data_IF_686281146843
#
_entry.id   IF_686281146843
#
_cell.length_a   1.000
_cell.length_b   1.000
_cell.length_c   1.000
_cell.angle_alpha   90.00
_cell.angle_beta   90.00
_cell.angle_gamma   90.00
#
_symmetry.space_group_name_H-M   'P 1'
#
loop_
_entity.id
_entity.type
_entity.pdbx_description
1 polymer ?
#
# COMPACT_ATOMS: atom_id res chain seq x y z
N UNK A 1 -8.73 -7.86 -27.54
CA UNK A 1 -7.90 -7.03 -26.57
C UNK A 1 -9.26 -7.25 -26.18
N UNK A 2 -9.62 -6.86 -24.58
CA UNK A 2 -10.88 -6.99 -23.87
C UNK A 2 -11.13 -5.14 -23.78
N UNK A 3 -12.39 -5.23 -24.58
CA UNK A 3 -12.82 -3.85 -24.05
C UNK A 3 -12.45 -3.25 -22.85
N UNK A 4 -11.81 -1.83 -22.62
CA UNK A 4 -11.75 -0.91 -21.32
C UNK A 4 -12.95 -0.75 -20.99
N UNK A 5 -13.32 -1.13 -20.19
CA UNK A 5 -14.77 -0.25 -19.35
C UNK A 5 -14.62 1.16 -19.52
N UNK A 6 -15.48 2.36 -20.27
CA UNK A 6 -15.42 3.99 -20.19
C UNK A 6 -16.11 4.37 -19.05
N UNK A 7 -15.77 5.26 -18.41
CA UNK A 7 -17.02 6.03 -17.57
C UNK A 7 -18.38 6.02 -18.21
N UNK A 8 -18.33 6.25 -19.15
CA UNK A 8 -19.93 6.34 -19.91
C UNK A 8 -20.61 5.17 -19.84
N UNK A 9 -19.81 3.92 -20.48
CA UNK A 9 -20.20 2.47 -20.21
C UNK A 9 -21.19 2.11 -18.92
N UNK A 10 -19.98 2.51 -17.55
CA UNK A 10 -20.68 2.20 -16.65
C UNK A 10 -21.36 3.48 -15.99
N UNK A 11 -22.63 4.12 -16.84
CA UNK A 11 -23.13 5.06 -16.11
C UNK A 11 -22.95 5.98 -15.48
N UNK A 12 -21.32 6.25 -15.22
CA UNK A 12 -21.21 7.40 -13.51
C UNK A 12 -21.87 8.87 -14.76
N UNK A 13 -22.14 9.47 -13.19
CA UNK A 13 -22.55 10.94 -13.14
C UNK A 13 -22.05 11.34 -14.24
N UNK A 14 -22.62 12.26 -14.87
CA UNK A 14 -22.12 13.21 -16.15
C UNK A 14 -22.74 14.38 -16.03
N UNK A 15 -22.21 16.06 -15.59
CA UNK A 15 -20.86 15.86 -14.77
C UNK A 15 -20.49 15.46 -13.90
N UNK A 16 -19.02 15.45 -13.56
CA UNK A 16 -18.61 14.20 -12.21
C UNK A 16 -19.39 15.31 -10.95
N UNK A 17 -19.81 14.67 -10.00
CA UNK A 17 -20.73 14.91 -8.68
C UNK A 17 -19.33 16.00 -7.50
N UNK A 18 -19.69 17.28 -7.44
CA UNK A 18 -19.05 17.76 -6.47
C UNK A 18 -20.17 18.11 -5.48
N UNK A 19 -19.23 18.52 -4.21
CA UNK A 19 -19.93 18.49 -3.02
C UNK A 19 -18.74 20.08 -2.36
N UNK A 20 -19.66 20.72 -1.98
CA UNK A 20 -19.79 22.36 -1.42
C UNK A 20 -18.44 21.51 -0.23
N UNK A 21 -17.54 22.61 0.82
CA UNK A 21 -17.12 22.33 2.10
C UNK A 21 -18.48 22.02 3.22
N UNK A 22 -19.53 22.70 2.76
CA UNK A 22 -21.12 22.43 4.00
C UNK A 22 -21.63 21.03 3.58
N UNK A 23 -21.51 20.68 2.68
CA UNK A 23 -22.07 19.50 2.10
C UNK A 23 -22.59 18.33 2.93
N UNK A 24 -23.57 17.45 3.11
CA UNK A 24 -23.55 16.60 3.83
C UNK A 24 -22.68 15.38 3.85
N UNK A 25 -22.12 14.79 4.60
CA UNK A 25 -20.34 14.10 4.48
C UNK A 25 -21.02 13.03 3.23
N UNK A 26 -22.04 12.40 3.24
CA UNK A 26 -22.85 11.15 2.45
C UNK A 26 -22.44 12.16 0.90
N UNK A 27 -22.67 13.21 0.87
CA UNK A 27 -21.94 13.71 -0.45
C UNK A 27 -20.78 13.70 -0.85
N UNK A 28 -19.79 13.94 -0.01
CA UNK A 28 -18.10 13.97 0.08
C UNK A 28 -18.10 12.47 -0.13
N UNK A 29 -18.63 11.55 0.69
CA UNK A 29 -17.97 9.94 0.46
C UNK A 29 -18.23 9.53 -1.31
N UNK A 30 -19.52 10.13 -2.25
CA UNK A 30 -20.09 9.72 -3.05
C UNK A 30 -19.10 10.17 -3.82
N UNK A 31 -18.57 11.94 -3.87
CA UNK A 31 -17.45 12.57 -4.67
C UNK A 31 -16.16 11.53 -4.82
N UNK A 32 -15.79 10.82 -3.45
CA UNK A 32 -14.81 10.23 -3.35
C UNK A 32 -15.10 8.98 -4.09
N UNK A 33 -15.70 8.16 -4.14
CA UNK A 33 -16.60 7.19 -4.38
C UNK A 33 -16.10 7.39 -6.14
N UNK A 34 -16.53 8.26 -6.81
CA UNK A 34 -17.06 8.59 -8.29
C UNK A 34 -15.71 8.82 -8.60
N UNK A 35 -14.54 9.64 -8.26
CA UNK A 35 -13.57 9.87 -8.19
C UNK A 35 -12.68 8.90 -8.26
N UNK A 36 -12.77 8.03 -7.51
CA UNK A 36 -11.71 6.71 -7.63
C UNK A 36 -12.11 5.81 -8.49
N UNK A 37 -13.33 5.69 -8.89
CA UNK A 37 -14.11 4.71 -9.97
C UNK A 37 -13.37 5.22 -10.97
N UNK A 38 -13.27 6.57 -11.55
CA UNK A 38 -12.67 7.09 -12.56
C UNK A 38 -10.93 7.06 -13.08
N UNK A 39 -10.81 7.34 -11.49
CA UNK A 39 -9.32 7.10 -11.52
C UNK A 39 -8.90 4.97 -11.98
N UNK A 40 -9.84 4.42 -11.09
CA UNK A 40 -9.05 2.82 -11.28
C UNK A 40 -9.80 2.29 -12.86
N UNK A 41 -10.90 3.14 -13.78
CA UNK A 41 -10.89 2.73 -15.45
C UNK A 41 -9.81 3.24 -16.02
N UNK A 42 -9.37 4.72 -16.00
CA UNK A 42 -8.59 5.72 -16.44
C UNK A 42 -7.13 4.73 -16.34
N UNK A 43 -6.28 4.29 -15.35
CA UNK A 43 -5.45 3.27 -15.02
C UNK A 43 -4.99 2.17 -15.61
N UNK A 44 -6.82 1.54 -15.81
CA UNK A 44 -6.69 0.32 -16.20
C UNK A 44 -5.97 -0.17 -17.72
N UNK A 45 -6.79 1.60 -18.54
CA UNK A 45 -6.18 1.55 -19.68
C UNK A 45 -4.27 1.31 -19.64
N UNK A 46 -3.74 2.13 -19.19
CA UNK A 46 -2.28 2.17 -18.39
C UNK A 46 -1.62 1.01 -18.25
N UNK A 47 -2.09 0.40 -17.21
CA UNK A 47 -2.11 -0.94 -16.20
C UNK A 47 -2.00 -1.97 -17.82
N UNK A 48 -2.78 -2.06 -18.54
CA UNK A 48 -3.06 -3.44 -19.76
C UNK A 48 -2.03 -2.88 -20.65
N UNK A 49 -1.01 -1.64 -20.91
CA UNK A 49 -0.20 -1.30 -21.42
C UNK A 49 1.22 -2.34 -21.09
N UNK A 50 1.09 -1.85 -19.90
CA UNK A 50 2.19 -2.32 -19.05
C UNK A 50 3.63 -1.88 -19.47
N UNK A 51 3.76 -1.03 -20.48
CA UNK A 51 4.66 0.44 -20.30
C UNK A 51 5.33 1.09 -19.34
N UNK A 52 4.66 1.15 -18.55
CA UNK A 52 4.38 2.27 -17.39
C UNK A 52 4.17 0.80 -16.00
N UNK A 53 4.71 0.75 -15.06
CA UNK A 53 4.22 0.18 -13.82
C UNK A 53 3.13 1.27 -12.82
N UNK A 54 3.36 2.49 -13.01
CA UNK A 54 2.68 3.30 -12.60
C UNK A 54 0.83 3.24 -12.66
N UNK A 55 0.90 2.62 -13.83
CA UNK A 55 -0.94 2.22 -14.16
C UNK A 55 -1.38 1.02 -13.22
N UNK A 56 -0.63 0.66 -12.91
CA UNK A 56 -1.22 -0.55 -11.50
C UNK A 56 -1.02 0.08 -10.77
N UNK A 57 0.28 0.93 -10.29
CA UNK A 57 0.73 2.32 -8.89
C UNK A 57 -1.16 2.74 -8.51
N UNK A 58 -0.96 3.20 -9.70
CA UNK A 58 -2.43 4.28 -9.40
C UNK A 58 -3.68 3.47 -9.18
N UNK A 59 -3.86 2.54 -9.82
CA UNK A 59 -5.48 1.15 -9.55
C UNK A 59 -4.96 1.10 -8.22
N UNK A 60 -3.66 0.44 -7.79
CA UNK A 60 -3.81 0.10 -6.12
C UNK A 60 -4.28 1.12 -5.33
N UNK A 61 -3.98 2.47 -5.71
CA UNK A 61 -4.35 3.88 -4.66
C UNK A 61 -5.56 3.90 -5.03
N UNK A 62 -6.68 3.77 -6.11
CA UNK A 62 -7.95 3.87 -6.21
C UNK A 62 -8.09 2.94 -5.11
N UNK A 63 -7.87 1.60 -5.62
CA UNK A 63 -8.95 0.66 -4.87
C UNK A 63 -8.68 0.77 -3.16
N UNK A 64 -7.86 1.19 -2.33
CA UNK A 64 -7.41 1.38 -1.45
C UNK A 64 -8.42 2.77 -0.85
N UNK A 65 -8.43 3.28 -1.36
CA UNK A 65 -9.04 5.07 -1.45
C UNK A 65 -10.30 4.73 -0.94
N UNK A 66 -11.23 3.87 -2.58
CA UNK A 66 -12.73 2.95 -2.09
C UNK A 66 -12.93 2.57 -1.22
N UNK A 67 -11.74 1.71 -0.89
CA UNK A 67 -12.24 0.90 0.90
C UNK A 67 -12.18 1.41 2.07
N UNK A 68 -11.26 2.60 1.85
CA UNK A 68 -11.66 3.70 2.68
C UNK A 68 -12.63 4.34 3.13
N UNK A 69 -12.90 5.08 1.80
CA UNK A 69 -14.32 5.30 1.66
C UNK A 69 -15.59 4.57 2.41
N UNK A 70 -15.66 3.28 1.95
CA UNK A 70 -16.68 2.41 1.80
C UNK A 70 -16.62 2.30 3.42
N UNK A 71 -15.46 2.25 4.24
CA UNK A 71 -15.75 2.27 5.41
C UNK A 71 -16.13 3.31 6.31
N UNK A 72 -16.17 4.75 5.51
CA UNK A 72 -16.97 5.40 6.56
C UNK A 72 -18.70 5.29 6.36
N UNK A 73 -19.12 4.57 5.42
CA UNK A 73 -20.68 4.24 5.74
C UNK A 73 -21.20 3.38 6.71
N UNK A 74 -22.23 3.79 6.90
CA UNK A 74 -22.79 2.88 8.06
C UNK A 74 -22.25 1.38 8.15
N UNK A 75 -22.33 0.53 8.90
CA UNK A 75 -21.75 -1.00 8.86
C UNK A 75 -23.21 -1.85 8.17
N UNK A 76 -24.06 -1.61 8.28
CA UNK A 76 -25.17 -2.07 8.64
C UNK A 76 -25.65 -2.02 6.72
N UNK A 77 -24.90 -1.02 5.53
CA UNK A 77 -25.45 -0.43 4.39
C UNK A 77 -24.82 -1.51 3.28
N UNK A 78 -24.99 -3.00 3.79
CA UNK A 78 -24.53 -3.99 2.86
C UNK A 78 -23.44 -3.95 2.02
N UNK A 79 -22.56 -2.86 2.41
CA UNK A 79 -21.51 -3.01 1.41
C UNK A 79 -20.03 -4.29 1.63
N UNK A 80 -20.60 -5.20 2.58
CA UNK A 80 -19.32 -6.07 2.25
C UNK A 80 -18.88 -6.72 1.75
N UNK A 81 -19.45 -7.08 0.84
CA UNK A 81 -19.28 -8.07 -0.87
C UNK A 81 -18.49 -7.03 -1.40
N UNK A 82 -18.97 -5.50 -1.76
CA UNK A 82 -18.13 -4.99 -2.17
C UNK A 82 -16.71 -4.66 -1.53
N UNK A 83 -16.42 -4.37 -0.62
CA UNK A 83 -15.61 -4.60 0.51
C UNK A 83 -14.36 -5.37 -0.26
N UNK A 84 -14.73 -6.75 -0.29
CA UNK A 84 -14.48 -8.03 0.20
C UNK A 84 -13.94 -8.57 -1.70
N UNK A 85 -15.04 -7.64 -2.53
CA UNK A 85 -14.32 -7.87 -3.94
C UNK A 85 -13.12 -6.57 -4.50
N UNK A 86 -13.24 -5.50 -3.75
CA UNK A 86 -12.24 -4.78 -3.71
C UNK A 86 -10.92 -5.10 -3.06
N UNK A 87 -11.18 -6.10 -2.05
CA UNK A 87 -10.26 -7.11 -1.33
C UNK A 87 -9.28 -8.11 -1.92
N UNK A 88 -9.78 -8.79 -3.02
CA UNK A 88 -9.82 -9.30 -3.98
C UNK A 88 -8.70 -8.54 -5.44
N UNK A 89 -8.99 -7.63 -5.73
CA UNK A 89 -8.79 -6.88 -6.91
C UNK A 89 -7.53 -6.50 -6.40
N UNK A 90 -7.60 -5.60 -4.88
CA UNK A 90 -6.10 -5.05 -4.17
C UNK A 90 -5.12 -6.47 -3.76
N UNK A 91 -5.56 -7.46 -3.86
CA UNK A 91 -4.71 -8.68 -4.31
C UNK A 91 -4.05 -9.06 -4.98
N UNK A 92 -4.27 -9.01 -6.60
CA UNK A 92 -4.17 -9.56 -7.91
C UNK A 92 -2.94 -8.16 -8.42
N UNK A 93 -4.03 -6.82 -8.36
CA UNK A 93 -3.22 -5.97 -8.60
C UNK A 93 -1.60 -5.55 -7.34
N UNK A 94 -1.57 -6.20 -6.02
CA UNK A 94 -0.94 -6.51 -5.15
C UNK A 94 0.39 -7.01 -5.42
N UNK A 95 0.43 -8.15 -5.99
CA UNK A 95 1.43 -9.44 -6.55
C UNK A 95 2.04 -8.10 -7.90
N UNK A 96 1.79 -7.92 -8.17
CA UNK A 96 2.53 -6.86 -9.84
C UNK A 96 3.27 -5.78 -9.01
N UNK A 97 2.60 -5.04 -8.20
CA UNK A 97 3.31 -3.84 -7.89
C UNK A 97 4.34 -4.28 -6.50
N UNK A 98 4.44 -5.58 -6.46
CA UNK A 98 5.41 -5.80 -5.02
C UNK A 98 6.37 -6.62 -6.13
N UNK A 99 5.81 -7.04 -7.20
CA UNK A 99 7.17 -7.44 -8.09
C UNK A 99 7.83 -6.30 -8.29
N UNK A 100 7.29 -5.69 -9.11
CA UNK A 100 7.83 -4.08 -9.70
C UNK A 100 8.99 -3.48 -8.26
N UNK A 101 8.38 -2.98 -7.69
CA UNK A 101 9.18 -2.61 -6.51
C UNK A 101 10.13 -3.70 -6.39
N UNK A 102 10.41 -4.88 -6.76
CA UNK A 102 11.19 -5.66 -6.03
C UNK A 102 12.56 -5.99 -7.11
N UNK A 103 12.03 -5.81 -8.16
CA UNK A 103 12.46 -5.81 -9.34
C UNK A 103 13.47 -4.66 -9.76
N UNK A 104 12.68 -3.39 -9.25
CA UNK A 104 13.22 -2.14 -9.90
C UNK A 104 14.54 -2.03 -8.83
N UNK A 105 14.44 -2.14 -7.25
CA UNK A 105 15.23 -2.59 -6.17
C UNK A 105 16.79 -3.20 -6.48
N UNK A 106 16.65 -4.76 -6.76
CA UNK A 106 17.64 -4.92 -7.07
C UNK A 106 18.04 -5.31 -8.47
N UNK A 107 17.12 -4.64 -9.81
CA UNK A 107 18.23 -3.80 -10.70
C UNK A 107 19.04 -2.42 -10.67
N UNK A 108 18.51 -1.62 -9.22
CA UNK A 108 19.00 -0.47 -8.91
C UNK A 108 20.43 -0.92 -8.16
N UNK A 109 20.31 -1.98 -7.39
CA UNK A 109 21.71 -2.78 -6.71
C UNK A 109 22.90 -3.51 -7.70
N UNK A 110 22.20 -4.21 -8.38
CA UNK A 110 22.94 -5.02 -9.72
C UNK A 110 23.89 -3.52 -10.46
N UNK A 111 22.78 -2.60 -11.01
CA UNK A 111 23.62 -1.45 -11.26
C UNK A 111 24.68 -0.88 -10.63
N UNK A 112 24.90 -1.07 -9.87
CA UNK A 112 25.60 -0.61 -8.59
C UNK A 112 26.97 -1.46 -8.12
N UNK A 113 27.01 -2.99 -8.94
CA UNK A 113 27.98 -4.05 -9.08
C UNK A 113 28.94 -3.53 -10.07
N UNK A 114 29.97 -4.46 -9.89
CA UNK A 114 31.27 -4.37 -10.70
C UNK A 114 30.86 -5.17 -12.40
N UNK A 115 31.27 -4.22 -13.43
CA UNK A 115 30.75 -4.69 -14.60
C UNK A 115 30.80 -6.30 -15.02
N UNK A 116 31.60 -6.63 -14.38
CA UNK A 116 31.97 -8.01 -14.52
C UNK A 116 30.50 -9.04 -13.81
N UNK A 117 29.83 -8.40 -12.93
CA UNK A 117 28.90 -9.45 -11.97
C UNK A 117 27.98 -9.06 -12.36
N UNK A 118 27.49 -7.85 -13.59
CA UNK A 118 25.86 -7.68 -13.78
C UNK A 118 25.30 -8.50 -14.33
N UNK A 119 26.25 -8.87 -15.79
CA UNK A 119 25.38 -10.20 -16.00
C UNK A 119 25.12 -11.47 -15.65
N UNK A 120 25.59 -11.77 -14.47
CA UNK A 120 25.29 -12.86 -13.12
C UNK A 120 23.69 -11.81 -12.44
N UNK A 121 24.53 -11.11 -12.28
CA UNK A 121 23.01 -10.21 -11.40
C UNK A 121 21.78 -10.52 -12.43
N UNK A 122 21.64 -9.85 -13.52
CA UNK A 122 20.53 -9.87 -14.54
C UNK A 122 19.62 -11.40 -14.55
N UNK A 123 20.69 -12.40 -14.98
CA UNK A 123 20.58 -14.20 -14.94
C UNK A 123 19.84 -14.73 -13.64
N UNK A 124 20.07 -13.39 -12.59
CA UNK A 124 19.24 -13.75 -11.17
C UNK A 124 17.94 -13.42 -11.64
N UNK A 125 17.96 -12.06 -11.36
CA UNK A 125 16.48 -11.39 -11.24
C UNK A 125 15.86 -12.32 -12.57
N UNK A 126 16.25 -12.89 -13.59
CA UNK A 126 15.48 -13.25 -14.65
C UNK A 126 14.14 -13.80 -14.54
N UNK A 127 14.34 -15.04 -13.10
CA UNK A 127 13.10 -15.46 -12.38
C UNK A 127 11.94 -14.76 -12.26
N UNK A 128 12.11 -13.91 -11.53
CA UNK A 128 11.32 -12.14 -10.57
C UNK A 128 10.99 -11.71 -12.08
N UNK A 129 11.87 -12.07 -13.15
CA UNK A 129 11.08 -11.20 -14.42
C UNK A 129 10.11 -11.99 -15.27
N UNK A 130 10.32 -13.36 -15.14
CA UNK A 130 8.96 -14.70 -15.31
C UNK A 130 8.04 -14.22 -14.42
N UNK A 131 7.88 -14.34 -12.68
CA UNK A 131 7.32 -14.38 -12.21
C UNK A 131 6.68 -12.94 -12.39
N UNK A 132 6.79 -11.93 -12.52
CA UNK A 132 6.01 -10.67 -12.87
C UNK A 132 5.46 -11.00 -14.41
N UNK A 133 5.62 -11.31 -15.08
CA UNK A 133 4.97 -11.68 -16.65
C UNK A 133 4.18 -12.33 -16.29
N UNK A 134 4.01 -13.62 -15.90
CA UNK A 134 3.10 -14.45 -14.71
C UNK A 134 1.79 -13.65 -14.04
N UNK A 135 2.34 -12.17 -12.91
CA UNK A 135 1.17 -12.12 -12.64
C UNK A 135 0.54 -11.05 -13.58
N UNK A 136 1.51 -10.13 -14.54
CA UNK A 136 0.66 -9.53 -15.51
C UNK A 136 -0.42 -10.37 -16.19
N UNK A 137 0.08 -11.22 -16.60
CA UNK A 137 -0.88 -12.24 -17.61
C UNK A 137 -2.19 -12.73 -16.40
N UNK A 138 -2.02 -12.94 -15.40
CA UNK A 138 -3.29 -13.17 -14.10
C UNK A 138 -3.85 -12.09 -13.90
N UNK A 139 -3.50 -10.85 -14.29
CA UNK A 139 -4.21 -9.65 -13.96
C UNK A 139 -4.95 -9.02 -15.27
N UNK A 140 -4.12 -9.29 -16.12
CA UNK A 140 -4.83 -8.99 -17.81
C UNK A 140 -5.98 -10.29 -17.95
N UNK A 141 -5.89 -11.36 -17.36
CA UNK A 141 -6.99 -12.24 -17.80
C UNK A 141 -8.59 -11.84 -16.59
N UNK A 142 -7.76 -11.54 -15.24
CA UNK A 142 -9.14 -10.86 -14.38
C UNK A 142 -9.80 -10.18 -14.88
N UNK A 143 -9.03 -8.96 -15.22
CA UNK A 143 -9.74 -8.17 -15.90
C UNK A 143 -10.85 -8.18 -17.00
N UNK A 144 -10.51 -9.48 -17.78
CA UNK A 144 -11.82 -10.18 -18.77
C UNK A 144 -13.12 -10.64 -18.06
N UNK A 145 -12.79 -10.99 -16.54
CA UNK A 145 -13.62 -11.71 -16.02
C UNK A 145 -14.95 -11.13 -15.75
N UNK A 146 -16.38 -11.87 -15.89
CA UNK A 146 -17.59 -11.38 -15.07
C UNK A 146 -17.38 -10.89 -13.85
N UNK A 147 -16.57 -11.25 -13.02
CA UNK A 147 -16.76 -10.72 -11.73
C UNK A 147 -15.90 -9.42 -11.50
N UNK A 148 -14.85 -9.27 -12.51
CA UNK A 148 -14.60 -7.90 -12.17
C UNK A 148 -15.70 -6.80 -12.95
N UNK A 149 -16.52 -6.98 -13.99
CA UNK A 149 -16.91 -6.07 -15.06
C UNK A 149 -18.35 -6.32 -13.15
N UNK A 150 -18.60 -7.10 -13.01
CA UNK A 150 -19.39 -7.04 -11.78
C UNK A 150 -19.18 -5.71 -10.74
N UNK A 151 -17.72 -6.01 -10.22
CA UNK A 151 -17.39 -5.11 -9.44
C UNK A 151 -17.44 -3.06 -10.06
N UNK A 152 -16.98 -3.04 -11.25
CA UNK A 152 -16.92 -2.20 -11.73
C UNK A 152 -18.34 -1.64 -11.22
N UNK A 153 -20.01 -2.18 -12.05
CA UNK A 153 -21.01 -1.74 -12.13
C UNK A 153 -21.35 -1.41 -10.59
N UNK A 154 -21.29 -2.68 -9.68
CA UNK A 154 -21.42 -2.63 -8.00
C UNK A 154 -20.85 -0.80 -7.85
N UNK A 155 -19.48 -0.75 -8.03
CA UNK A 155 -18.96 0.70 -7.34
C UNK A 155 -19.70 2.11 -8.36
N UNK A 156 -19.93 2.00 -9.59
CA UNK A 156 -20.49 3.09 -10.03
C UNK A 156 -22.40 3.23 -9.81
N UNK A 157 -23.18 1.85 -9.11
CA UNK A 157 -24.21 2.15 -8.72
C UNK A 157 -23.89 2.80 -7.49
N UNK A 158 -22.69 2.56 -6.45
CA UNK A 158 -22.77 3.24 -5.29
C UNK A 158 -22.54 5.12 -5.50
N UNK A 159 -22.26 5.25 -7.23
CA UNK A 159 -22.19 6.89 -7.12
C UNK A 159 -23.26 7.46 -7.34
N UNK A 160 -24.13 6.88 -7.53
CA UNK A 160 -26.00 7.05 -7.40
C UNK A 160 -26.54 6.94 -6.13
N UNK A 161 -26.47 6.15 -5.22
CA UNK A 161 -26.90 5.72 -4.29
C UNK A 161 -26.91 7.15 -2.79
N UNK A 162 -28.02 6.42 -2.25
CA UNK A 162 -28.09 7.53 -1.07
C UNK A 162 -27.08 6.59 0.49
N UNK A 163 -26.19 7.34 0.56
CA UNK A 163 -24.79 6.44 1.13
C UNK A 163 -25.16 6.65 2.92
N UNK A 164 -25.76 6.34 3.82
CA UNK A 164 -25.67 6.81 5.60
C UNK A 164 -24.04 6.49 5.77
N UNK A 165 -23.93 7.68 6.49
CA UNK A 165 -22.78 7.99 6.85
C UNK A 165 -22.30 7.77 8.51
N UNK A 166 -21.02 7.26 8.41
CA UNK A 166 -20.98 7.21 10.34
C UNK A 166 -20.39 8.69 10.28
N UNK A 167 -20.85 9.72 10.92
CA UNK A 167 -20.66 11.02 11.55
C UNK A 167 -20.40 10.82 12.74
N UNK A 168 -19.19 11.21 13.81
CA UNK A 168 -19.17 11.95 14.74
C UNK A 168 -19.54 13.21 14.45
N UNK A 169 -21.05 13.46 14.59
CA UNK A 169 -21.05 15.29 15.16
C UNK A 169 -20.13 15.10 16.62
N UNK A 170 -19.54 16.34 16.43
CA UNK A 170 -19.29 17.44 17.80
C UNK A 170 -17.91 17.48 18.24
N UNK A 171 -17.56 18.44 18.77
CA UNK A 171 -16.05 19.03 19.41
C UNK A 171 -15.10 18.49 19.38
N UNK A 172 -14.06 19.35 19.71
CA UNK A 172 -12.31 19.18 19.68
C UNK A 172 -12.16 18.10 20.50
N UNK A 173 -12.88 17.73 21.63
CA UNK A 173 -12.60 16.36 22.43
C UNK A 173 -12.37 15.11 21.91
N UNK A 174 -13.97 15.02 20.78
CA UNK A 174 -13.62 13.51 20.01
C UNK A 174 -12.46 13.61 19.02
N UNK A 175 -12.42 14.61 18.49
CA UNK A 175 -10.94 14.83 17.84
C UNK A 175 -10.12 13.96 18.66
N UNK A 176 -9.19 14.40 19.57
CA UNK A 176 -8.28 13.88 20.14
C UNK A 176 -8.45 13.03 20.95
N UNK A 177 -9.73 12.00 21.13
CA UNK A 177 -10.11 10.90 21.37
C UNK A 177 -9.87 9.75 19.92
N UNK A 178 -9.91 10.29 18.51
CA UNK A 178 -9.55 9.40 17.35
C UNK A 178 -8.18 9.01 17.88
N UNK A 179 -7.21 10.16 18.03
CA UNK A 179 -5.84 9.82 18.31
C UNK A 179 -5.08 9.12 18.97
N UNK A 180 -5.85 9.80 20.61
CA UNK A 180 -5.43 9.14 22.05
C UNK A 180 -5.60 7.53 21.72
N UNK A 181 -6.12 6.67 21.33
CA UNK A 181 -6.52 5.17 21.67
C UNK A 181 -5.41 4.40 20.12
N UNK A 182 -5.23 4.66 19.08
CA UNK A 182 -4.33 4.75 18.29
C UNK A 182 -2.80 4.81 19.01
N UNK A 183 -2.32 5.64 19.08
CA UNK A 183 -1.12 6.31 20.25
C UNK A 183 -0.91 5.32 21.33
N UNK A 184 -1.89 5.13 22.00
CA UNK A 184 -1.83 4.35 23.36
C UNK A 184 -1.46 2.89 23.01
N UNK A 185 -1.89 2.34 21.98
CA UNK A 185 -1.81 1.39 21.49
C UNK A 185 -0.14 0.75 21.07
N UNK A 186 -0.12 1.95 19.95
CA UNK A 186 1.30 1.79 18.99
C UNK A 186 2.64 1.75 20.33
N UNK A 187 2.10 3.19 21.64
CA UNK A 187 2.89 2.88 22.38
C UNK A 187 2.83 1.81 23.37
N UNK A 188 2.21 1.34 23.69
CA UNK A 188 2.31 -0.02 24.90
C UNK A 188 2.84 -1.25 24.34
N UNK A 189 2.50 -1.28 22.52
CA UNK A 189 3.37 -2.13 21.55
C UNK A 189 4.56 -2.35 21.31
N UNK A 190 5.07 -0.51 21.11
CA UNK A 190 6.34 -0.48 21.14
C UNK A 190 7.33 -0.64 22.24
N UNK A 191 6.94 -0.46 23.37
CA UNK A 191 7.36 -0.05 24.71
C UNK A 191 7.59 -1.80 25.52
N UNK A 192 7.21 -2.82 24.94
CA UNK A 192 7.04 -4.20 24.66
C UNK A 192 8.06 -4.50 24.21
N UNK A 193 8.53 -3.93 23.38
CA UNK A 193 9.77 -4.58 22.31
C UNK A 193 10.76 -4.70 23.01
N UNK A 194 11.28 -5.78 23.43
CA UNK A 194 13.16 -5.88 23.52
C UNK A 194 13.86 -5.11 22.95
N UNK A 195 15.56 -4.92 22.93
CA UNK A 195 16.14 -4.55 22.14
C UNK A 195 16.59 -4.96 20.77
N UNK A 196 16.67 -6.47 20.34
CA UNK A 196 16.54 -6.59 19.19
C UNK A 196 15.21 -7.82 19.12
N UNK A 197 14.20 -7.37 18.37
CA UNK A 197 12.81 -7.79 18.22
C UNK A 197 12.73 -8.46 17.19
N UNK A 198 11.39 -9.28 17.19
CA UNK A 198 11.53 -10.35 16.09
C UNK A 198 11.13 -9.33 14.74
N UNK A 199 11.66 -9.68 13.08
CA UNK A 199 10.99 -8.96 11.92
C UNK A 199 9.28 -8.51 11.86
N UNK A 200 8.82 -9.58 12.47
CA UNK A 200 7.20 -9.91 12.50
C UNK A 200 6.43 -8.69 13.49
N UNK A 201 7.25 -8.23 14.86
CA UNK A 201 7.03 -7.64 16.11
C UNK A 201 7.31 -6.16 15.54
N UNK A 202 8.18 -5.88 14.45
CA UNK A 202 8.54 -4.55 13.86
C UNK A 202 7.36 -4.41 12.63
N UNK A 203 7.03 -5.15 11.71
CA UNK A 203 5.65 -5.16 10.90
C UNK A 203 4.71 -4.81 11.87
N UNK A 204 4.34 -5.99 12.60
CA UNK A 204 3.26 -5.53 13.53
C UNK A 204 2.96 -3.76 13.98
N UNK A 205 4.08 -3.44 14.82
CA UNK A 205 4.19 -2.42 15.00
C UNK A 205 4.21 -0.97 13.59
N UNK A 206 4.74 -1.04 12.81
CA UNK A 206 4.71 -0.54 11.50
C UNK A 206 2.95 -0.25 11.38
N UNK A 207 2.19 -1.20 11.43
CA UNK A 207 1.00 -1.73 11.02
C UNK A 207 -0.02 -0.61 11.99
N UNK A 208 0.86 -0.61 12.97
CA UNK A 208 0.36 0.38 14.13
C UNK A 208 -0.04 2.13 14.18
N UNK A 209 1.65 2.22 13.71
CA UNK A 209 1.87 3.42 13.24
C UNK A 209 1.00 4.07 11.89
N UNK A 210 0.85 3.08 10.93
CA UNK A 210 -0.34 3.57 10.02
C UNK A 210 -1.59 3.62 10.48
N UNK A 211 -2.12 3.15 11.59
CA UNK A 211 -3.54 3.43 12.09
C UNK A 211 -3.20 5.02 12.79
N UNK A 212 -2.43 4.79 13.54
CA UNK A 212 -2.36 6.18 14.21
C UNK A 212 -2.16 7.59 13.03
N UNK A 213 -1.21 7.33 11.99
CA UNK A 213 -1.08 8.37 10.90
C UNK A 213 -2.74 8.52 10.33
N UNK A 214 -3.05 7.05 9.89
CA UNK A 214 -4.43 7.94 9.43
C UNK A 214 -5.61 8.13 10.43
N UNK A 215 -6.01 7.77 11.55
CA UNK A 215 -6.64 8.69 12.90
C UNK A 215 -6.02 10.51 13.04
N UNK A 216 -4.51 10.73 12.99
CA UNK A 216 -3.98 12.30 12.57
C UNK A 216 -4.57 12.81 10.93
N UNK A 217 -4.39 12.25 10.19
CA UNK A 217 -5.01 12.79 8.64
C UNK A 217 -6.15 12.81 9.26
N UNK A 218 -7.27 12.08 9.81
CA UNK A 218 -8.83 12.22 9.75
C UNK A 218 -8.95 13.44 10.49
N UNK A 219 -8.16 13.53 11.90
CA UNK A 219 -8.24 15.18 12.44
C UNK A 219 -7.65 15.88 11.86
N UNK A 220 -6.42 16.00 10.61
CA UNK A 220 -5.64 17.19 10.37
C UNK A 220 -6.67 18.91 10.08
N UNK A 221 -7.85 18.61 9.50
CA UNK A 221 -8.67 19.47 9.00
C UNK A 221 -8.67 20.59 10.32
N UNK A 222 -9.09 19.97 11.41
CA UNK A 222 -9.32 20.86 12.90
C UNK A 222 -8.41 20.85 13.76
N UNK A 223 -7.22 20.35 14.06
CA UNK A 223 -6.17 20.03 14.76
C UNK A 223 -4.44 20.91 13.97
N UNK A 224 -4.61 21.46 13.24
CA UNK A 224 -3.73 22.90 13.15
C UNK A 224 -1.99 22.20 13.13
N UNK A 225 -1.31 22.47 13.02
CA UNK A 225 0.11 22.82 13.09
C UNK A 225 0.60 21.02 13.92
N UNK A 226 0.05 20.99 14.80
CA UNK A 226 0.43 20.03 16.00
C UNK A 226 0.05 18.54 14.94
N UNK A 227 -1.28 18.70 14.75
CA UNK A 227 -1.51 17.43 13.78
C UNK A 227 -0.93 17.28 12.32
N UNK A 228 -0.45 18.06 12.16
CA UNK A 228 0.29 17.83 10.97
C UNK A 228 1.92 17.21 11.15
N UNK A 229 2.69 18.23 12.18
CA UNK A 229 3.59 17.58 12.96
C UNK A 229 3.70 16.17 13.19
N UNK A 230 3.00 15.67 13.85
CA UNK A 230 2.32 14.22 13.86
C UNK A 230 2.42 13.18 12.82
N UNK A 231 1.33 13.86 11.86
CA UNK A 231 1.60 13.20 10.51
C UNK A 231 3.18 13.07 10.08
N UNK A 232 3.47 13.76 9.98
CA UNK A 232 5.21 13.68 9.13
C UNK A 232 5.86 13.00 9.88
N UNK A 233 6.06 13.05 11.56
CA UNK A 233 6.96 12.32 12.34
C UNK A 233 6.76 10.49 12.07
N UNK A 234 4.97 10.78 11.84
CA UNK A 234 4.37 9.03 11.84
C UNK A 234 4.45 8.85 10.21
N UNK A 235 5.12 9.37 9.13
CA UNK A 235 5.16 9.16 8.19
C UNK A 235 7.25 8.20 8.18
N UNK A 236 7.90 9.14 8.74
CA UNK A 236 9.11 8.92 8.87
C UNK A 236 9.43 7.44 9.71
N UNK A 237 8.49 7.62 10.72
CA UNK A 237 8.79 6.20 11.34
C UNK A 237 8.25 4.84 10.54
N UNK A 238 7.34 4.88 9.61
CA UNK A 238 6.44 3.91 8.81
C UNK A 238 7.65 3.89 7.70
N UNK A 239 8.69 4.77 7.28
CA UNK A 239 9.23 4.58 6.18
C UNK A 239 10.90 3.61 6.61
N UNK A 240 10.75 4.25 8.13
CA UNK A 240 11.95 3.58 8.76
C UNK A 240 11.56 2.02 8.85
N UNK A 241 10.55 1.44 8.87
CA UNK A 241 9.94 -0.10 9.41
C UNK A 241 9.18 -0.48 8.05
N UNK A 242 8.81 0.48 6.91
CA UNK A 242 8.70 -0.24 5.76
C UNK A 242 10.27 -0.82 5.08
N UNK A 243 11.36 0.31 4.75
CA UNK A 243 12.59 -0.09 4.52
C UNK A 243 13.13 -1.06 5.25
N UNK A 244 13.13 -1.69 6.61
CA UNK A 244 13.24 -2.49 7.27
C UNK A 244 12.51 -3.96 6.70
N UNK A 245 11.14 -3.78 6.91
CA UNK A 245 10.15 -4.74 5.80
C UNK A 245 10.43 -5.45 4.35
N UNK A 246 10.64 -4.43 3.47
CA UNK A 246 11.30 -4.38 2.48
C UNK A 246 12.67 -5.06 2.26
N UNK A 247 13.70 -4.64 3.13
CA UNK A 247 14.78 -5.16 3.39
C UNK A 247 14.49 -7.22 3.58
N UNK A 248 14.23 -7.23 4.52
CA UNK A 248 13.41 -8.47 4.67
C UNK A 248 13.11 -9.81 3.62
N UNK A 249 12.26 -9.01 3.35
CA UNK A 249 11.27 -9.18 2.17
C UNK A 249 12.14 -9.74 0.45
N UNK A 250 13.48 -8.40 0.36
CA UNK A 250 14.10 -9.09 -0.40
C UNK A 250 14.99 -9.67 -0.62
N UNK A 251 15.36 -10.17 1.38
CA UNK A 251 16.78 -11.19 1.19
C UNK A 251 15.50 -12.57 1.32
N UNK A 252 14.66 -12.58 1.78
CA UNK A 252 13.99 -13.83 1.16
C UNK A 252 13.54 -14.45 0.04
N UNK A 253 13.42 -13.24 -0.86
CA UNK A 253 13.53 -13.55 -2.11
C UNK A 253 14.09 -14.08 -2.98
N UNK A 254 15.49 -13.39 -2.78
CA UNK A 254 17.07 -13.77 -3.22
C UNK A 254 17.17 -15.15 -2.55
N UNK A 255 17.33 -15.40 -1.42
CA UNK A 255 17.11 -16.54 -1.24
C UNK A 255 16.53 -17.85 -1.40
N UNK A 256 14.86 -17.65 -1.99
CA UNK A 256 14.44 -18.17 -2.95
C UNK A 256 14.89 -18.80 -4.52
N UNK A 257 15.28 -17.63 -4.98
CA UNK A 257 16.04 -17.37 -6.41
C UNK A 257 17.37 -18.27 -6.10
N UNK A 258 17.83 -18.32 -5.40
CA UNK A 258 19.23 -19.41 -4.86
C UNK A 258 18.37 -20.58 -5.10
N UNK A 259 17.65 -20.86 -4.30
CA UNK A 259 16.91 -22.27 -4.03
C UNK A 259 16.66 -22.71 -5.26
N UNK A 260 16.13 -21.97 -6.30
CA UNK A 260 15.04 -22.61 -7.74
C UNK A 260 16.67 -22.53 -8.70
N UNK A 261 17.68 -21.87 -8.49
CA UNK A 261 19.03 -22.06 -9.40
C UNK A 261 19.64 -23.16 -8.93
N UNK A 262 19.66 -23.45 -7.54
CA UNK A 262 20.39 -24.82 -6.96
C UNK A 262 20.03 -26.62 -8.02
N UNK A 263 18.38 -26.00 -8.19
CA UNK A 263 17.81 -27.49 -8.70
C UNK A 263 17.97 -27.56 -9.92
N UNK A 264 18.82 -26.88 -10.62
CA UNK A 264 19.29 -26.85 -12.55
C UNK A 264 20.34 -27.80 -12.14
N UNK A 265 20.53 -28.31 -12.96
CA UNK A 265 21.45 -29.16 -13.77
C UNK A 265 22.89 -28.54 -14.08
N UNK A 266 23.28 -27.51 -14.17
CA UNK A 266 24.10 -26.69 -14.37
C UNK A 266 23.46 -25.17 -13.04
N UNK A 267 24.76 -25.44 -12.14
CA UNK A 267 24.79 -24.37 -10.70
C UNK A 267 25.40 -22.86 -11.74
N UNK A 268 24.40 -21.96 -11.82
CA UNK A 268 25.08 -20.42 -12.23
C UNK A 268 25.84 -20.33 -10.90
N UNK A 269 26.75 -20.97 -10.80
CA UNK A 269 28.12 -19.88 -9.26
C UNK A 269 28.41 -18.80 -9.27
N UNK A 270 28.28 -17.73 -10.34
CA UNK A 270 28.13 -16.20 -10.55
C UNK A 270 27.28 -15.92 -10.24
N UNK A 271 25.90 -16.41 -9.99
CA UNK A 271 24.68 -15.75 -9.92
C UNK A 271 24.55 -16.05 -8.02
N UNK A 272 24.85 -16.92 -7.64
CA UNK A 272 24.86 -17.71 -6.34
C UNK A 272 25.54 -16.96 -5.44
N UNK A 273 26.78 -16.36 -5.88
CA UNK A 273 28.34 -15.63 -5.58
C UNK A 273 27.34 -14.12 -5.36
N UNK A 274 26.88 -13.73 -6.82
CA UNK A 274 26.64 -12.19 -6.65
C UNK A 274 24.75 -11.93 -5.84
N UNK A 275 24.40 -13.08 -5.67
CA UNK A 275 22.80 -12.84 -4.76
C UNK A 275 23.55 -13.19 -3.32
N UNK A 276 24.39 -13.67 -3.22
CA UNK A 276 25.12 -13.84 -1.77
C UNK A 276 25.58 -12.07 -1.10
N UNK A 277 26.23 -11.52 -2.59
CA UNK A 277 26.10 -10.17 -2.27
C UNK A 277 25.55 -9.29 -1.88
N UNK A 278 24.03 -9.31 -2.47
CA UNK A 278 22.74 -8.71 -2.50
C UNK A 278 22.07 -9.49 -1.27
N UNK A 279 21.94 -10.17 -0.56
CA UNK A 279 21.25 -10.48 0.55
C UNK A 279 22.46 -9.73 1.54
N UNK A 280 23.71 -9.76 1.51
CA UNK A 280 25.06 -9.00 2.69
C UNK A 280 24.15 -7.40 2.46
N UNK A 281 23.68 -6.75 1.48
CA UNK A 281 23.63 -5.35 1.00
C UNK A 281 21.84 -5.28 2.05
N UNK A 282 21.53 -6.48 2.10
CA UNK A 282 19.77 -6.37 2.72
C UNK A 282 20.08 -6.20 3.33
N UNK A 283 21.03 -7.17 4.68
CA UNK A 283 20.92 -7.52 5.91
C UNK A 283 21.69 -6.40 6.43
N UNK A 284 22.51 -5.32 5.77
CA UNK A 284 23.10 -3.48 6.12
C UNK A 284 21.92 -3.35 6.03
N UNK A 285 21.12 -2.92 4.81
CA UNK A 285 19.74 -1.66 5.48
C UNK A 285 19.04 -2.19 6.40
N UNK A 286 18.76 -3.91 6.84
CA UNK A 286 18.00 -4.02 7.69
C UNK A 286 18.63 -3.27 8.95
N UNK A 287 19.55 -3.67 9.10
CA UNK A 287 20.85 -3.45 10.63
C UNK A 287 20.20 -2.14 10.70
N UNK A 288 20.40 -0.85 9.74
CA UNK A 288 20.48 0.29 9.47
C UNK A 288 19.35 0.65 10.01
N UNK A 289 17.74 -0.29 9.63
CA UNK A 289 16.78 0.39 10.13
C UNK A 289 16.35 0.27 11.36
N UNK A 290 16.69 -1.10 12.50
CA UNK A 290 16.78 -1.62 13.57
C UNK A 290 17.33 -1.04 14.12
N UNK A 291 18.15 -0.04 13.24
CA UNK A 291 19.05 1.26 14.52
C UNK A 291 18.27 2.06 14.74
N UNK A 292 17.03 2.71 13.94
CA UNK A 292 16.75 3.65 14.27
C UNK A 292 15.20 3.63 14.18
N UNK A 293 13.93 2.95 14.56
CA UNK A 293 12.85 2.68 14.43
C UNK A 293 12.54 3.47 15.81
N UNK A 294 13.77 3.16 16.84
CA UNK A 294 13.56 3.42 18.03
C UNK A 294 13.30 5.16 18.45
N UNK A 295 14.33 5.58 17.97
CA UNK A 295 14.41 6.97 17.89
C UNK A 295 12.91 7.85 17.06
N UNK A 296 12.82 7.33 15.56
CA UNK A 296 11.20 7.73 15.26
C UNK A 296 10.43 7.50 15.89
N UNK A 297 10.65 6.36 16.76
CA UNK A 297 9.29 6.32 17.57
C UNK A 297 8.88 6.80 18.46
N UNK A 298 10.16 7.44 18.88
CA UNK A 298 10.39 8.53 20.15
C UNK A 298 9.75 9.78 19.99
N UNK A 299 10.55 10.28 18.69
CA UNK A 299 9.58 11.51 17.82
C UNK A 299 7.60 11.82 17.94
N UNK A 300 7.49 10.05 17.57
CA UNK A 300 5.99 10.25 17.45
C UNK A 300 5.37 9.90 19.03
N UNK A 301 6.16 9.56 19.69
CA UNK A 301 5.66 9.28 21.19
C UNK A 301 5.32 11.10 21.74
N UNK A 302 6.50 11.45 21.72
CA UNK A 302 6.59 13.09 22.21
C UNK A 302 5.28 13.79 21.89
N UNK A 303 5.22 14.09 20.28
CA UNK A 303 4.64 14.62 19.42
C UNK A 303 3.25 14.27 19.96
N UNK A 304 2.68 12.74 19.94
CA UNK A 304 1.39 12.29 19.89
C UNK A 304 0.97 12.91 21.64
N UNK A 305 1.82 12.81 22.54
CA UNK A 305 1.68 13.00 23.86
C UNK A 305 1.38 14.26 24.06
N UNK A 306 2.49 15.25 23.41
CA UNK A 306 2.37 16.81 23.89
C UNK A 306 0.97 17.20 23.17
N UNK A 307 -0.04 16.32 22.14
CA UNK A 307 -0.95 16.67 21.78
C UNK A 307 -2.04 16.30 22.35
N UNK A 308 -1.95 15.18 23.29
CA UNK A 308 -3.26 14.73 24.32
C UNK A 308 -3.10 15.18 26.15
N UNK A 309 -2.21 16.20 26.14
CA UNK A 309 -1.88 17.06 27.50
C UNK A 309 -2.65 18.07 27.48
#
# INVERSE_FOLDING_TARGET
MGVVSTSGELGLPEPPPAATPDAPPAAHVRVRIDRQVRALVEHEAVARLGEDPEGVHQMRVAVRRLRAALKAVVPDAGLTATQDELRWLGGVLGRIRDLDVLLGHLRAQAADLPVAERAAAERLVGALVADHRRARRRMLDTFRTVRYRSLLRALAALTHAELPTVMPAGDGGALLEVIARPHRKLRQDALALGEDPPDDDLHALRIRGKRLRYAAELAAPAGGRPVRRLITATKTFQEVLGDHQDAVLAEDELRRLVAELAELADVDHEAVFVAGRLVERERARRAACRARWRETFDEVDVLASALLA
#
